data_IF_376086594505
#
_entry.id   IF_376086594505
#
_cell.length_a   1.000
_cell.length_b   1.000
_cell.length_c   1.000
_cell.angle_alpha   90.00
_cell.angle_beta   90.00
_cell.angle_gamma   90.00
#
_symmetry.space_group_name_H-M   'P 1'
#
loop_
_entity.id
_entity.type
_entity.pdbx_description
1 polymer ?
#
# COMPACT_ATOMS: atom_id res chain seq x y z
N UNK A 1 8.09 -11.18 -6.48
CA UNK A 1 7.01 -10.61 -7.89
C UNK A 1 7.70 -10.90 -9.28
N UNK A 2 6.64 -11.12 -10.21
CA UNK A 2 7.42 -10.82 -11.32
C UNK A 2 7.89 -9.87 -12.15
N UNK A 3 9.74 -10.25 -12.46
CA UNK A 3 9.96 -8.89 -13.04
C UNK A 3 9.24 -8.56 -13.89
N UNK A 4 8.52 -8.85 -14.96
CA UNK A 4 7.64 -8.18 -15.80
C UNK A 4 7.03 -7.21 -15.27
N UNK A 5 6.28 -7.00 -13.96
CA UNK A 5 5.11 -6.07 -13.79
C UNK A 5 6.06 -4.76 -13.40
N UNK A 6 7.33 -4.65 -12.50
CA UNK A 6 7.79 -3.63 -12.57
C UNK A 6 8.38 -3.66 -13.82
N UNK A 7 8.70 -4.02 -14.63
CA UNK A 7 9.16 -3.78 -15.78
C UNK A 7 8.15 -2.79 -17.18
N UNK A 8 6.96 -3.64 -16.36
CA UNK A 8 5.75 -3.04 -17.61
C UNK A 8 5.71 -1.50 -16.98
N UNK A 9 5.87 -1.20 -15.73
CA UNK A 9 5.17 0.18 -15.35
C UNK A 9 6.64 1.03 -15.48
N UNK A 10 7.79 0.39 -15.03
CA UNK A 10 9.04 1.87 -15.78
C UNK A 10 9.18 1.92 -17.38
N UNK A 11 8.55 0.87 -18.41
CA UNK A 11 8.48 1.23 -19.95
C UNK A 11 7.53 2.49 -20.10
N UNK A 12 6.03 2.04 -19.15
CA UNK A 12 5.02 2.51 -19.35
C UNK A 12 4.80 4.39 -18.78
N UNK A 13 5.37 4.24 -17.41
CA UNK A 13 5.20 5.64 -16.58
C UNK A 13 7.10 6.33 -16.49
N UNK A 14 7.79 5.58 -16.63
CA UNK A 14 9.27 6.14 -16.86
C UNK A 14 9.95 5.80 -15.39
N UNK A 15 9.01 5.06 -14.56
CA UNK A 15 9.14 5.37 -12.73
C UNK A 15 9.96 3.77 -12.35
N UNK A 16 11.07 4.44 -11.79
CA UNK A 16 11.52 2.85 -11.02
C UNK A 16 10.95 2.72 -9.80
N UNK A 17 10.72 1.35 -9.60
CA UNK A 17 9.57 0.91 -8.21
C UNK A 17 10.33 -0.40 -7.62
N UNK A 18 9.88 -0.77 -6.63
CA UNK A 18 10.39 -1.67 -5.77
C UNK A 18 9.64 -1.90 -5.00
N UNK A 19 8.86 -3.41 -4.98
CA UNK A 19 8.25 -3.98 -3.73
C UNK A 19 9.02 -4.40 -2.86
N UNK A 20 8.94 -3.77 -2.05
CA UNK A 20 9.61 -4.46 -0.53
C UNK A 20 8.65 -5.70 -0.02
N UNK A 21 9.26 -6.97 -0.27
CA UNK A 21 8.60 -7.94 -0.26
C UNK A 21 8.94 -8.63 1.45
N UNK A 22 7.92 -7.99 2.17
CA UNK A 22 7.92 -8.77 4.07
C UNK A 22 7.91 -9.61 3.76
N UNK A 23 7.39 -11.01 2.73
CA UNK A 23 7.22 -12.44 3.08
C UNK A 23 8.83 -12.90 3.05
N UNK A 24 10.19 -12.74 2.82
CA UNK A 24 11.08 -12.89 3.23
C UNK A 24 11.65 -12.81 4.72
N UNK A 25 10.93 -11.70 5.81
CA UNK A 25 11.15 -12.12 6.86
C UNK A 25 10.79 -12.65 8.00
N UNK A 26 11.35 -13.15 9.02
CA UNK A 26 10.67 -14.36 10.06
C UNK A 26 9.67 -13.10 10.55
N UNK A 27 8.79 -13.37 11.58
CA UNK A 27 7.87 -12.46 12.00
C UNK A 27 8.43 -12.43 13.59
N UNK A 28 9.51 -12.76 14.03
CA UNK A 28 9.96 -12.74 15.04
C UNK A 28 10.00 -11.54 16.19
N UNK A 29 9.93 -11.24 17.03
CA UNK A 29 9.95 -10.04 17.97
C UNK A 29 11.21 -9.01 17.15
N UNK A 30 10.94 -7.65 16.30
CA UNK A 30 11.99 -7.13 16.31
C UNK A 30 12.12 -7.07 14.97
N UNK A 31 11.55 -7.36 13.72
CA UNK A 31 11.46 -8.01 12.27
C UNK A 31 11.37 -6.94 11.76
N UNK A 32 10.18 -6.03 12.62
CA UNK A 32 9.58 -4.47 11.87
C UNK A 32 10.93 -3.92 11.59
N UNK A 33 11.36 -3.76 12.77
CA UNK A 33 13.48 -2.58 12.51
C UNK A 33 13.68 -2.93 11.45
N UNK A 34 14.25 -4.42 11.17
CA UNK A 34 15.15 -5.15 10.01
C UNK A 34 14.32 -4.74 9.16
N UNK A 35 13.35 -5.10 9.14
CA UNK A 35 12.47 -4.50 7.30
C UNK A 35 12.44 -3.15 6.98
N UNK A 36 12.25 -2.71 8.47
CA UNK A 36 12.39 -0.71 7.68
C UNK A 36 13.90 -0.60 7.77
N UNK A 37 14.36 -0.89 8.11
CA UNK A 37 15.82 -0.95 7.42
C UNK A 37 16.24 -1.17 6.36
N UNK A 38 16.07 -2.34 5.57
CA UNK A 38 15.77 -2.59 4.35
C UNK A 38 15.30 -2.12 3.35
N UNK A 39 14.42 -1.84 3.54
CA UNK A 39 13.35 -0.53 2.45
C UNK A 39 14.23 0.57 2.58
N UNK A 40 14.23 0.98 3.83
CA UNK A 40 15.10 2.51 3.78
C UNK A 40 16.38 2.78 2.95
N UNK A 41 17.33 1.66 3.18
CA UNK A 41 18.42 1.32 2.58
C UNK A 41 18.45 1.26 0.86
N UNK A 42 17.10 0.80 0.44
CA UNK A 42 16.64 1.05 -0.74
C UNK A 42 15.88 2.46 -1.11
N UNK A 43 15.20 2.95 -0.29
CA UNK A 43 14.62 4.20 -0.33
C UNK A 43 15.94 5.37 -0.83
N UNK A 44 17.24 5.38 -0.16
CA UNK A 44 17.75 6.30 0.23
C UNK A 44 19.11 6.15 -1.02
N UNK A 45 18.85 4.97 -1.64
CA UNK A 45 19.58 4.46 -2.71
C UNK A 45 19.89 5.63 -4.34
N UNK A 46 19.05 5.94 -4.23
CA UNK A 46 18.59 7.09 -5.19
C UNK A 46 18.25 6.36 -6.60
N UNK A 47 17.94 4.85 -6.11
CA UNK A 47 17.60 3.55 -7.57
C UNK A 47 16.29 4.06 -7.90
N UNK A 48 15.17 4.10 -7.06
CA UNK A 48 13.71 3.60 -7.13
C UNK A 48 13.09 5.09 -6.85
N UNK A 49 12.13 5.45 -7.79
CA UNK A 49 11.43 6.41 -7.47
C UNK A 49 10.45 6.47 -6.46
N UNK A 50 9.81 4.80 -6.30
CA UNK A 50 9.47 4.79 -5.49
C UNK A 50 9.37 3.09 -4.86
N UNK A 51 8.81 3.12 -3.14
CA UNK A 51 9.31 1.61 -2.65
C UNK A 51 8.15 1.03 -2.20
N UNK A 52 7.34 0.37 -2.27
CA UNK A 52 6.05 -0.53 -1.99
C UNK A 52 6.37 -0.86 -0.37
N UNK A 53 5.94 -1.12 0.46
CA UNK A 53 5.84 -1.98 1.99
C UNK A 53 4.94 -2.15 2.07
N UNK A 54 5.22 -2.79 3.33
CA UNK A 54 3.67 -4.00 3.56
C UNK A 54 3.12 -2.84 5.02
N UNK A 55 1.84 -3.00 4.55
CA UNK A 55 0.85 -2.07 5.91
C UNK A 55 0.77 -3.17 7.12
N UNK A 56 1.98 -4.05 7.42
CA UNK A 56 1.34 -4.48 8.73
C UNK A 56 1.39 -3.33 9.77
N UNK A 57 0.53 -3.28 10.78
CA UNK A 57 0.40 -2.20 11.70
C UNK A 57 2.18 -2.43 12.95
N UNK A 58 2.37 -3.04 13.13
CA UNK A 58 3.94 -2.78 13.70
C UNK A 58 4.83 -2.71 12.84
N UNK A 59 5.12 -2.36 11.66
CA UNK A 59 5.77 -1.64 10.40
C UNK A 59 5.76 -0.33 10.22
N UNK A 60 4.20 -0.01 10.11
CA UNK A 60 3.82 1.28 10.24
C UNK A 60 4.04 1.91 11.96
N UNK A 61 3.86 1.51 13.07
CA UNK A 61 4.09 1.77 14.12
C UNK A 61 5.93 2.57 14.51
N UNK A 62 6.80 1.07 13.33
CA UNK A 62 7.98 1.13 14.15
C UNK A 62 8.26 2.77 12.90
N UNK A 63 7.51 3.15 11.71
CA UNK A 63 7.88 4.19 10.43
C UNK A 63 7.58 5.10 11.46
N UNK A 64 6.28 5.53 12.17
CA UNK A 64 5.69 6.48 12.89
C UNK A 64 6.85 6.56 13.64
N UNK A 65 6.99 5.83 14.76
CA UNK A 65 8.45 5.96 15.93
C UNK A 65 9.57 6.68 15.54
N UNK A 66 10.08 6.26 14.61
CA UNK A 66 11.05 6.37 13.48
C UNK A 66 10.97 8.17 12.86
N UNK A 67 9.74 8.71 12.65
CA UNK A 67 9.08 10.17 11.42
C UNK A 67 9.61 9.76 10.21
N UNK A 68 9.70 8.67 10.12
CA UNK A 68 9.99 7.89 8.49
C UNK A 68 8.65 8.60 7.55
N UNK A 69 9.21 9.57 6.69
CA UNK A 69 7.57 9.91 5.85
C UNK A 69 6.94 9.14 4.81
N UNK A 70 5.94 8.80 4.88
CA UNK A 70 4.84 8.12 4.06
C UNK A 70 3.97 8.00 3.50
N UNK A 71 3.86 7.68 2.67
CA UNK A 71 2.20 7.87 2.23
C UNK A 71 1.02 6.70 2.07
N UNK A 72 -0.04 6.80 2.36
CA UNK A 72 -1.25 5.29 2.17
C UNK A 72 -1.74 6.08 1.26
N UNK A 73 -1.92 4.36 0.28
CA UNK A 73 -2.73 4.58 -0.78
C UNK A 73 -3.53 3.31 -1.01
N UNK A 74 -4.58 3.59 -0.56
CA UNK A 74 -5.76 2.39 -0.28
C UNK A 74 -7.14 2.73 -0.93
N UNK A 75 -7.72 1.34 -1.37
CA UNK A 75 -8.95 1.53 -1.61
C UNK A 75 -10.03 2.41 -1.15
N UNK A 76 -11.15 2.92 -1.49
CA UNK A 76 -11.78 3.55 -0.69
C UNK A 76 -13.06 3.41 -0.37
N UNK A 77 -12.78 2.38 1.03
CA UNK A 77 -13.72 1.90 2.26
C UNK A 77 -13.73 2.49 3.06
N UNK A 78 -13.38 3.80 3.39
CA UNK A 78 -13.71 4.67 4.48
C UNK A 78 -15.19 5.02 4.54
N UNK A 79 -16.04 4.89 5.57
CA UNK A 79 -17.04 5.53 6.11
C UNK A 79 -16.75 6.97 6.90
N UNK A 80 -17.26 7.59 5.75
CA UNK A 80 -17.04 9.57 6.54
C UNK A 80 -17.89 9.72 7.28
N UNK A 81 -18.88 8.89 7.58
CA UNK A 81 -19.88 9.84 8.20
C UNK A 81 -20.79 8.51 9.13
N UNK A 82 -21.55 8.84 10.04
CA UNK A 82 -22.42 8.29 10.91
C UNK A 82 -23.77 7.15 10.04
N UNK A 83 -24.04 8.19 9.14
CA UNK A 83 -25.13 8.29 8.12
C UNK A 83 -24.70 8.03 6.65
N UNK A 84 -24.04 6.71 7.03
CA UNK A 84 -23.65 6.85 5.27
C UNK A 84 -24.97 6.58 4.26
N UNK A 85 -24.84 7.10 3.21
CA UNK A 85 -26.10 6.91 2.58
C UNK A 85 -26.09 5.32 1.69
N UNK A 86 -27.54 4.89 0.98
CA UNK A 86 -27.39 3.05 0.91
C UNK A 86 -26.35 2.98 -0.15
N UNK A 87 -26.38 4.34 -0.92
CA UNK A 87 -25.47 4.16 -2.47
C UNK A 87 -23.78 4.07 -2.26
N UNK A 88 -23.68 4.83 -1.25
CA UNK A 88 -22.02 4.64 -0.88
C UNK A 88 -21.74 3.59 -0.24
N UNK A 89 -22.56 2.84 0.71
CA UNK A 89 -22.28 1.52 1.30
C UNK A 89 -22.03 0.31 -0.09
N UNK A 90 -22.97 0.79 -0.58
CA UNK A 90 -22.96 -0.16 -1.82
C UNK A 90 -21.54 0.28 -2.49
N UNK A 91 -20.95 0.99 -3.11
CA UNK A 91 -19.92 1.54 -3.96
C UNK A 91 -19.21 0.96 -3.17
N UNK A 92 -18.70 0.81 -1.58
CA UNK A 92 -17.80 0.48 -0.61
C UNK A 92 -18.05 -1.09 -1.39
N UNK A 93 -18.78 -1.90 -0.77
CA UNK A 93 -18.87 -3.29 -1.50
C UNK A 93 -18.48 -3.26 -2.26
N UNK A 94 -18.59 -2.85 -3.69
CA UNK A 94 -18.24 -2.68 -5.26
C UNK A 94 -16.62 -2.50 -5.56
N UNK A 95 -16.11 -1.88 -4.01
CA UNK A 95 -14.77 -1.60 -4.34
C UNK A 95 -13.81 -2.73 -3.67
N UNK A 96 -14.68 -3.04 -2.20
CA UNK A 96 -13.98 -4.38 -2.27
C UNK A 96 -13.86 -5.50 -3.13
N UNK A 97 -14.85 -5.88 -3.68
CA UNK A 97 -15.09 -6.61 -4.62
C UNK A 97 -14.54 -6.71 -6.10
N UNK A 98 -13.44 -5.84 -6.12
CA UNK A 98 -13.11 -5.62 -7.75
C UNK A 98 -11.96 -5.43 -7.02
N UNK A 99 -11.55 -4.91 -5.96
CA UNK A 99 -10.02 -5.32 -4.87
C UNK A 99 -9.77 -7.31 -5.19
N UNK A 100 -10.29 -7.18 -4.19
CA UNK A 100 -10.06 -8.92 -4.13
C UNK A 100 -10.41 -9.74 -5.80
N UNK A 101 -11.10 -9.40 -6.39
CA UNK A 101 -11.26 -9.62 -8.00
C UNK A 101 -9.94 -9.70 -8.51
N UNK A 102 -9.43 -8.33 -8.70
CA UNK A 102 -7.98 -8.50 -8.54
C UNK A 102 -6.97 -9.26 -8.22
N UNK A 103 -7.38 -9.78 -7.02
CA UNK A 103 -6.30 -10.84 -6.34
C UNK A 103 -6.57 -12.16 -7.12
N UNK A 104 -7.91 -12.56 -7.19
CA UNK A 104 -7.62 -13.78 -7.70
C UNK A 104 -7.77 -14.09 -8.88
N UNK A 105 -7.76 -12.76 -10.20
CA UNK A 105 -7.67 -12.80 -11.95
C UNK A 105 -6.14 -12.73 -11.77
N UNK A 106 -5.19 -12.21 -11.01
CA UNK A 106 -4.11 -11.83 -11.31
C UNK A 106 -2.91 -13.43 -11.15
N UNK A 107 -1.46 -13.43 -11.15
CA UNK A 107 -0.81 -14.27 -11.40
C UNK A 107 -0.41 -14.13 -9.62
N UNK A 108 -0.68 -15.38 -9.05
CA UNK A 108 -0.27 -15.09 -7.59
C UNK A 108 1.00 -16.51 -7.22
N UNK A 109 1.34 -16.95 -8.06
CA UNK A 109 2.39 -18.45 -7.90
C UNK A 109 3.38 -18.17 -7.21
N UNK A 110 3.67 -17.11 -6.79
CA UNK A 110 4.65 -16.80 -5.39
C UNK A 110 4.40 -16.74 -3.83
N UNK A 111 2.66 -16.71 -3.99
CA UNK A 111 2.11 -17.31 -2.90
C UNK A 111 2.19 -18.38 -2.37
N UNK A 112 2.94 -19.38 -1.13
CA UNK A 112 2.75 -20.84 -1.22
C UNK A 112 1.56 -20.78 -0.84
N UNK A 113 0.67 -20.40 0.16
CA UNK A 113 -0.58 -20.96 0.03
C UNK A 113 -1.71 -19.40 0.04
N UNK A 114 -1.96 -19.40 -1.39
CA UNK A 114 -3.07 -18.60 -1.64
C UNK A 114 -4.41 -18.56 -1.32
N UNK A 115 -5.06 -19.64 -0.61
CA UNK A 115 -6.21 -19.35 -0.23
C UNK A 115 -6.35 -18.94 1.16
N UNK A 116 -5.55 -19.08 1.71
CA UNK A 116 -4.96 -18.99 3.07
C UNK A 116 -4.72 -17.47 3.49
N UNK A 117 -3.94 -16.78 2.35
CA UNK A 117 -3.22 -15.28 2.14
C UNK A 117 -4.69 -14.54 1.70
N UNK A 118 -5.80 -15.17 0.94
CA UNK A 118 -6.93 -14.66 0.67
C UNK A 118 -7.76 -14.46 1.90
N UNK A 119 -7.87 -15.36 2.29
CA UNK A 119 -8.91 -15.40 3.86
C UNK A 119 -8.25 -14.22 4.63
N UNK A 120 -7.26 -14.40 5.41
CA UNK A 120 -6.54 -13.62 6.03
C UNK A 120 -6.60 -12.15 5.75
N UNK A 121 -6.09 -11.70 4.47
CA UNK A 121 -6.30 -10.28 3.70
C UNK A 121 -8.09 -10.10 3.30
N UNK A 122 -9.18 -10.72 3.63
CA UNK A 122 -10.45 -10.29 3.56
C UNK A 122 -10.83 -9.99 5.17
N UNK A 123 -10.06 -10.84 6.22
CA UNK A 123 -10.33 -11.15 7.14
C UNK A 123 -9.83 -9.82 8.03
N UNK A 124 -8.84 -8.78 7.29
CA UNK A 124 -8.23 -7.06 7.85
C UNK A 124 -8.60 -6.43 7.35
N UNK A 125 -9.43 -6.45 5.90
CA UNK A 125 -9.31 -5.46 4.92
C UNK A 125 -10.19 -4.40 5.66
N UNK A 126 -11.33 -4.34 6.35
CA UNK A 126 -12.34 -3.67 6.86
C UNK A 126 -11.66 -3.07 7.69
N UNK A 127 -10.66 -3.14 8.61
CA UNK A 127 -10.23 -2.46 9.73
C UNK A 127 -8.80 -1.78 9.36
N UNK A 128 -8.14 -2.46 8.14
CA UNK A 128 -6.74 -1.84 7.59
C UNK A 128 -7.49 -0.79 6.95
N UNK A 129 -8.41 -0.65 6.10
CA UNK A 129 -8.82 0.53 5.30
C UNK A 129 -9.55 1.37 5.90
N UNK A 130 -9.85 1.50 6.76
CA UNK A 130 -11.16 2.46 7.32
C UNK A 130 -10.06 3.84 7.90
N UNK A 131 -10.98 4.65 7.86
CA UNK A 131 -10.09 6.11 8.28
C UNK A 131 -9.61 6.08 9.62
N UNK A 132 -9.66 5.21 10.85
CA UNK A 132 -9.41 4.61 12.09
C UNK A 132 -8.19 4.26 12.34
N UNK A 133 -8.26 3.41 11.67
CA UNK A 133 -6.37 2.86 10.97
C UNK A 133 -5.47 3.91 10.28
N UNK A 134 -6.06 4.65 9.28
CA UNK A 134 -5.18 6.18 9.12
C UNK A 134 -5.02 6.62 9.65
N UNK A 135 -5.80 7.04 10.50
CA UNK A 135 -5.88 8.23 11.45
C UNK A 135 -5.03 7.81 12.78
N UNK A 136 -4.98 6.75 13.09
CA UNK A 136 -4.10 6.15 14.11
C UNK A 136 -2.86 6.48 13.92
N UNK A 137 -2.21 6.85 12.92
CA UNK A 137 -0.92 6.30 12.30
C UNK A 137 -0.56 8.10 11.38
N UNK A 138 0.88 8.48 11.53
CA UNK A 138 1.00 9.42 11.22
C UNK A 138 1.55 9.55 9.27
N UNK A 139 0.88 9.29 8.03
CA UNK A 139 0.78 9.19 7.04
C UNK A 139 0.99 10.97 6.69
N UNK A 140 2.36 11.49 5.82
CA UNK A 140 2.46 12.49 5.12
C UNK A 140 1.16 12.98 4.64
N UNK A 141 0.56 11.91 3.93
CA UNK A 141 -0.55 11.91 3.46
C UNK A 141 -1.40 10.51 3.21
N UNK A 142 -2.97 10.68 2.67
CA UNK A 142 -3.45 9.42 2.33
C UNK A 142 -3.96 9.78 1.28
N UNK A 143 -4.12 8.59 -0.17
CA UNK A 143 -4.96 8.90 -1.04
C UNK A 143 -6.08 7.54 -0.84
N UNK A 144 -7.12 7.64 -1.66
CA UNK A 144 -8.18 6.48 -1.65
C UNK A 144 -8.70 6.33 -2.97
N UNK A 145 -8.38 4.88 -3.62
CA UNK A 145 -8.57 4.33 -4.52
C UNK A 145 -10.22 4.33 -4.92
N UNK A 146 -10.75 4.30 -6.14
CA UNK A 146 -12.64 4.41 -6.16
C UNK A 146 -12.51 3.43 -7.19
N UNK A 147 -13.77 2.76 -7.86
CA UNK A 147 -14.04 1.31 -8.04
C UNK A 147 -12.83 1.12 -9.32
N UNK A 148 -12.96 2.58 -10.65
CA UNK A 148 -12.50 2.39 -11.49
C UNK A 148 -10.96 2.91 -11.44
N UNK A 149 -10.11 2.96 -10.23
CA UNK A 149 -8.80 3.66 -10.01
C UNK A 149 -7.75 2.52 -9.97
N UNK A 150 -6.93 2.86 -10.43
CA UNK A 150 -5.42 2.38 -10.25
C UNK A 150 -4.57 3.27 -9.40
N UNK A 151 -3.12 2.73 -9.34
CA UNK A 151 -2.37 3.22 -8.71
C UNK A 151 -1.18 4.49 -10.04
N UNK A 152 -1.76 3.69 -11.01
CA UNK A 152 -1.12 4.31 -12.08
C UNK A 152 -1.86 5.74 -12.35
N UNK A 153 -3.01 6.00 -12.21
CA UNK A 153 -4.01 6.72 -11.97
C UNK A 153 -3.66 7.76 -11.68
N UNK A 154 -2.51 7.85 -10.32
CA UNK A 154 -2.52 8.50 -9.50
C UNK A 154 -0.83 8.92 -9.41
N UNK A 155 -0.17 8.23 -9.76
CA UNK A 155 1.57 7.89 -10.03
C UNK A 155 2.28 8.78 -9.94
N UNK A 156 1.94 9.55 -11.47
CA UNK A 156 2.45 11.02 -11.72
C UNK A 156 2.00 12.20 -10.69
N UNK A 157 0.87 12.08 -10.29
CA UNK A 157 0.81 13.49 -8.66
C UNK A 157 1.53 12.74 -7.82
N UNK A 158 1.71 11.67 -7.18
CA UNK A 158 2.58 11.42 -6.26
C UNK A 158 4.41 11.70 -6.58
N UNK A 159 4.43 11.47 -7.91
CA UNK A 159 5.64 11.79 -8.42
C UNK A 159 6.66 13.60 -8.25
N UNK A 160 4.89 14.05 -8.49
CA UNK A 160 5.48 15.94 -8.52
C UNK A 160 5.17 15.97 -7.19
N UNK A 161 4.72 15.43 -6.22
CA UNK A 161 4.33 15.65 -4.94
C UNK A 161 5.80 15.54 -4.40
N UNK A 162 6.50 14.17 -4.92
CA UNK A 162 7.80 13.63 -3.98
C UNK A 162 8.90 14.97 -4.32
N UNK A 163 9.20 15.42 -5.86
CA UNK A 163 9.50 16.50 -6.43
C UNK A 163 9.87 17.90 -5.48
N UNK A 164 8.80 18.29 -5.15
CA UNK A 164 7.90 19.70 -5.02
C UNK A 164 7.68 19.88 -3.70
N UNK A 165 7.37 19.01 -2.72
CA UNK A 165 7.28 19.19 -1.49
C UNK A 165 7.97 18.54 -0.38
N UNK A 166 8.51 19.12 0.25
CA UNK A 166 9.14 18.69 1.40
C UNK A 166 8.95 17.32 2.47
N UNK A 167 7.34 17.65 2.76
CA UNK A 167 7.13 16.56 3.74
C UNK A 167 6.99 15.09 3.24
N UNK A 168 7.36 15.04 1.72
CA UNK A 168 7.49 13.95 1.33
C UNK A 168 9.04 13.18 0.77
N UNK A 169 9.85 13.99 1.17
CA UNK A 169 11.52 13.91 1.25
C UNK A 169 11.89 13.04 2.19
N UNK A 170 12.56 11.52 1.76
CA UNK A 170 13.25 10.57 3.05
C UNK A 170 14.82 11.17 2.88
#
# INVERSE_FOLDING_TARGET
>A
MNKILDQLVEDKYGYSMRDSDSSTYEKTAGWEKEYVNGFMEEAKSGKYDFVFVCQTESVIDEMDRRKIPYIIVEPDNIVWNKQEAEERAKERQIIKQQWFGRFVLRNNSHIKDFSKWLSHMKDIYDERTRFDFIAKHNPVSFFVLKQNQYLSDIIDDLYWKKQHCDAYIV
#
